data_IF_244268323916
#
_entry.id   IF_244268323916
#
_cell.length_a   1.000
_cell.length_b   1.000
_cell.length_c   1.000
_cell.angle_alpha   90.00
_cell.angle_beta   90.00
_cell.angle_gamma   90.00
#
_symmetry.space_group_name_H-M   'P 1'
#
loop_
_entity.id
_entity.type
_entity.pdbx_description
1 polymer ?
#
# COMPACT_ATOMS: atom_id res chain seq x y z
N UNK A 1 -5.93 -11.86 6.68
CA UNK A 1 -5.13 -10.32 6.15
C UNK A 1 -5.82 -9.71 5.09
N UNK A 2 -5.29 -8.41 5.27
CA UNK A 2 -5.86 -7.29 4.84
C UNK A 2 -6.15 -8.12 3.27
N UNK A 3 -6.69 -7.83 2.25
CA UNK A 3 -6.90 -8.42 0.84
C UNK A 3 -6.25 -7.62 0.09
N UNK A 4 -6.19 -5.88 0.80
CA UNK A 4 -4.91 -4.50 0.01
C UNK A 4 -3.61 -4.66 0.87
N UNK A 5 -2.89 -6.05 0.93
CA UNK A 5 -1.87 -5.96 0.95
C UNK A 5 -0.63 -6.04 -0.23
N UNK A 6 0.63 -5.76 0.43
CA UNK A 6 1.40 -5.83 -0.85
C UNK A 6 1.90 -7.36 -1.10
N UNK A 7 2.10 -7.81 -2.50
CA UNK A 7 2.53 -9.06 -3.02
C UNK A 7 3.79 -9.57 -2.37
N UNK A 8 4.55 -9.11 -1.45
CA UNK A 8 5.35 -9.70 -0.72
C UNK A 8 4.61 -10.71 0.00
N UNK A 9 3.74 -10.57 0.82
CA UNK A 9 2.81 -11.03 1.78
C UNK A 9 2.00 -12.02 1.24
N UNK A 10 1.65 -12.18 0.15
CA UNK A 10 0.97 -13.14 -0.73
C UNK A 10 2.60 -14.15 -0.79
N UNK A 11 3.39 -13.77 -1.35
CA UNK A 11 4.45 -14.53 -1.53
C UNK A 11 4.97 -14.83 -0.19
N UNK A 12 5.07 -14.64 1.07
CA UNK A 12 4.75 -15.19 2.55
C UNK A 12 4.09 -16.62 2.44
N UNK A 13 2.91 -16.13 1.84
CA UNK A 13 1.37 -17.50 1.92
C UNK A 13 2.32 -18.52 0.93
N UNK A 14 2.94 -17.97 -0.59
CA UNK A 14 2.67 -19.91 -1.33
C UNK A 14 4.14 -20.50 -0.44
N UNK A 15 5.12 -19.58 0.22
CA UNK A 15 6.45 -19.99 1.16
C UNK A 15 5.90 -20.62 2.44
N UNK A 16 5.32 -20.05 3.22
CA UNK A 16 4.14 -20.81 4.16
C UNK A 16 3.98 -21.78 3.74
N UNK A 17 2.29 -22.05 2.79
CA UNK A 17 1.72 -22.57 2.98
C UNK A 17 0.53 -22.41 4.07
N UNK A 18 0.07 -21.59 4.64
CA UNK A 18 -0.96 -20.86 5.30
C UNK A 18 -1.73 -20.54 4.53
N UNK A 19 -3.11 -20.79 5.17
CA UNK A 19 -4.01 -20.38 4.24
C UNK A 19 -4.57 -19.10 4.92
N UNK A 20 -4.66 -18.14 3.45
CA UNK A 20 -5.32 -16.84 4.09
C UNK A 20 -6.83 -16.62 3.78
N UNK A 21 -7.53 -16.21 4.91
CA UNK A 21 -8.77 -15.45 4.99
C UNK A 21 -8.34 -14.19 4.88
N UNK A 22 -9.33 -14.07 3.87
CA UNK A 22 -8.79 -11.97 3.49
C UNK A 22 -10.18 -11.22 4.12
N UNK A 23 -9.58 -10.03 4.69
CA UNK A 23 -10.17 -8.70 4.56
C UNK A 23 -10.42 -7.72 3.77
N UNK A 24 -11.89 -7.62 3.06
CA UNK A 24 -11.99 -6.89 1.93
C UNK A 24 -11.89 -5.40 2.47
N UNK A 25 -11.23 -4.96 1.94
CA UNK A 25 -10.80 -3.46 2.03
C UNK A 25 -11.90 -2.56 1.32
N UNK A 26 -12.78 -2.15 2.21
CA UNK A 26 -14.03 -0.84 2.13
C UNK A 26 -13.22 0.10 1.05
N UNK A 27 -14.09 0.90 0.56
CA UNK A 27 -13.41 1.95 -0.20
C UNK A 27 -13.69 3.46 -0.07
N UNK A 28 -13.06 4.48 0.28
CA UNK A 28 -13.73 6.06 0.47
C UNK A 28 -14.78 6.41 -1.19
N UNK A 29 -16.22 6.58 -0.05
CA UNK A 29 -16.68 6.93 -1.13
C UNK A 29 -17.05 7.80 -2.33
N UNK A 30 -16.36 9.25 -1.64
CA UNK A 30 -15.91 10.28 -2.45
C UNK A 30 -14.58 10.10 -3.31
N UNK A 31 -13.71 9.34 -2.58
CA UNK A 31 -11.70 9.80 -3.42
C UNK A 31 -11.16 8.38 -3.88
N UNK A 32 -12.46 6.96 -3.30
CA UNK A 32 -12.18 6.14 -4.54
C UNK A 32 -10.99 5.22 -4.23
N UNK A 33 -10.24 5.69 -2.79
CA UNK A 33 -9.03 4.73 -2.44
C UNK A 33 -9.74 3.70 -1.00
N UNK A 34 -8.79 2.52 -1.13
CA UNK A 34 -8.50 1.61 -0.29
C UNK A 34 -8.40 1.93 1.10
N UNK A 35 -9.92 1.84 2.30
CA UNK A 35 -9.74 2.19 3.33
C UNK A 35 -9.11 1.14 3.86
N UNK A 36 -8.84 1.58 5.43
CA UNK A 36 -8.22 0.78 6.70
C UNK A 36 -9.04 -0.53 6.65
N UNK A 37 -8.96 -1.67 6.93
CA UNK A 37 -9.66 -3.07 7.85
C UNK A 37 -10.67 -1.95 9.00
N UNK A 38 -11.35 -2.46 9.27
CA UNK A 38 -12.21 -2.04 10.46
C UNK A 38 -12.12 -2.95 11.46
N UNK A 39 -12.20 -2.75 12.97
CA UNK A 39 -12.25 -3.53 14.10
C UNK A 39 -13.60 -4.61 13.78
N UNK A 40 -14.72 -4.31 13.41
CA UNK A 40 -15.53 -4.83 13.59
C UNK A 40 -15.86 -5.82 12.12
N UNK A 41 -14.38 -5.82 11.69
CA UNK A 41 -14.70 -6.42 10.12
C UNK A 41 -13.62 -7.84 10.89
N UNK A 42 -12.89 -7.56 11.42
CA UNK A 42 -11.86 -8.60 11.92
C UNK A 42 -12.54 -9.27 12.81
N UNK A 43 -13.30 -8.59 13.58
CA UNK A 43 -14.19 -9.43 15.07
C UNK A 43 -14.78 -10.48 14.41
N UNK A 44 -16.07 -10.07 13.08
CA UNK A 44 -16.79 -10.78 12.54
C UNK A 44 -15.96 -12.43 11.41
N UNK A 45 -14.85 -11.71 11.40
CA UNK A 45 -14.16 -12.92 11.02
C UNK A 45 -13.53 -13.97 12.18
N UNK A 46 -12.85 -13.56 13.07
CA UNK A 46 -12.75 -14.29 14.17
C UNK A 46 -13.63 -15.00 14.61
N UNK A 47 -14.91 -14.68 14.92
CA UNK A 47 -15.71 -15.40 15.31
C UNK A 47 -16.48 -16.50 14.67
N UNK A 48 -16.14 -16.69 13.05
CA UNK A 48 -16.36 -17.52 11.96
C UNK A 48 -15.58 -18.83 12.46
N UNK A 49 -14.11 -18.00 12.13
CA UNK A 49 -12.56 -18.93 12.41
C UNK A 49 -12.21 -19.03 13.29
N UNK A 50 -12.61 -20.32 14.23
CA UNK A 50 -11.75 -20.41 15.38
C UNK A 50 -9.93 -20.99 15.44
N UNK A 51 -9.57 -21.15 14.02
CA UNK A 51 -8.57 -22.07 14.04
C UNK A 51 -7.48 -21.07 13.82
N UNK A 52 -7.67 -19.91 13.50
CA UNK A 52 -7.06 -18.25 12.95
C UNK A 52 -5.82 -18.61 14.31
N UNK A 53 -4.23 -18.02 13.21
CA UNK A 53 -3.07 -18.24 14.41
C UNK A 53 -2.88 -16.67 14.57
N UNK A 54 -3.27 -15.74 12.98
CA UNK A 54 -2.24 -14.52 12.79
C UNK A 54 -2.82 -13.90 12.23
N UNK A 55 -3.15 -12.49 12.35
CA UNK A 55 -3.81 -11.35 12.09
C UNK A 55 -2.52 -10.71 11.11
N UNK A 56 -3.14 -10.69 9.77
CA UNK A 56 -2.07 -9.57 9.11
C UNK A 56 -2.39 -8.48 8.28
N UNK A 57 -1.65 -7.10 8.51
CA UNK A 57 -2.24 -6.05 8.30
C UNK A 57 -1.52 -5.12 7.88
N UNK A 58 -1.58 -3.95 6.83
CA UNK A 58 -0.90 -3.18 6.23
C UNK A 58 -1.34 -1.84 6.62
N UNK A 59 -0.48 -0.88 7.53
CA UNK A 59 -0.93 0.26 8.36
C UNK A 59 0.73 1.19 8.73
N UNK A 60 0.92 2.47 7.62
CA UNK A 60 -0.54 3.25 7.00
C UNK A 60 -0.36 2.10 5.82
N UNK A 61 -1.59 2.10 5.38
CA UNK A 61 -1.64 1.94 3.52
C UNK A 61 -0.87 2.95 2.87
N UNK A 62 -1.02 2.81 1.47
CA UNK A 62 0.07 3.73 0.33
C UNK A 62 -0.48 5.41 0.52
N UNK A 63 -1.86 5.58 0.95
CA UNK A 63 -2.42 7.28 0.94
C UNK A 63 -2.49 7.64 2.62
N UNK A 64 -1.68 7.02 3.31
CA UNK A 64 -1.15 7.72 4.79
C UNK A 64 -2.42 7.29 5.83
N UNK A 65 -3.09 6.54 5.49
CA UNK A 65 -4.64 6.06 6.41
C UNK A 65 -4.30 5.34 7.11
N UNK A 66 -4.95 4.50 8.36
CA UNK A 66 -4.42 3.82 9.29
C UNK A 66 -5.76 3.47 10.52
N UNK A 67 -5.97 2.27 10.21
CA UNK A 67 -7.21 1.81 11.59
C UNK A 67 -6.76 1.91 12.73
N UNK A 68 -7.26 1.68 13.70
CA UNK A 68 -7.29 1.25 15.15
C UNK A 68 -6.68 0.22 15.25
N UNK A 69 -5.09 0.30 15.42
CA UNK A 69 -4.23 -0.47 15.65
C UNK A 69 -4.08 -0.86 17.12
N UNK A 70 -4.29 -0.67 17.90
CA UNK A 70 -4.04 -0.28 19.10
C UNK A 70 -5.73 -1.56 19.42
N UNK A 71 -6.59 -1.50 19.18
CA UNK A 71 -7.95 -1.93 19.40
C UNK A 71 -7.98 -3.29 18.45
N UNK A 72 -7.51 -3.43 17.26
CA UNK A 72 -7.04 -4.44 16.04
C UNK A 72 -6.25 -5.47 17.60
N UNK A 73 -5.05 -4.86 18.39
CA UNK A 73 -4.12 -4.93 18.99
C UNK A 73 -4.73 -6.27 19.79
N UNK A 74 -5.64 -5.28 20.69
CA UNK A 74 -6.25 -5.88 21.95
C UNK A 74 -7.45 -7.27 21.77
N UNK A 75 -7.74 -6.86 20.71
CA UNK A 75 -8.95 -7.93 19.82
C UNK A 75 -8.27 -9.15 19.72
N UNK A 76 -7.24 -9.01 19.04
CA UNK A 76 -6.35 -10.06 18.47
C UNK A 76 -5.77 -10.77 19.50
N UNK A 77 -5.42 -10.27 20.60
CA UNK A 77 -5.03 -11.05 21.77
C UNK A 77 -6.08 -11.75 23.04
N UNK A 78 -7.04 -11.42 22.69
CA UNK A 78 -8.30 -11.42 23.42
C UNK A 78 -9.10 -12.91 23.00
N UNK A 79 -8.39 -13.16 21.41
CA UNK A 79 -8.49 -14.56 21.03
C UNK A 79 -7.26 -15.26 21.19
N UNK A 80 -6.21 -15.03 21.58
CA UNK A 80 -4.92 -16.23 21.51
C UNK A 80 -4.26 -15.81 20.00
N UNK A 81 -4.63 -14.72 19.67
CA UNK A 81 -4.02 -14.47 18.26
C UNK A 81 -2.58 -13.43 17.97
N UNK A 82 -2.02 -13.77 17.40
CA UNK A 82 -0.53 -13.23 16.93
C UNK A 82 -1.13 -11.87 15.79
N UNK A 83 -0.93 -10.59 16.24
CA UNK A 83 -1.17 -9.62 14.88
C UNK A 83 0.39 -8.98 14.74
N UNK A 84 0.60 -9.09 13.20
CA UNK A 84 1.91 -9.12 12.25
C UNK A 84 1.33 -7.64 11.40
N UNK A 85 2.12 -6.55 11.49
CA UNK A 85 1.92 -4.98 10.66
C UNK A 85 3.07 -5.12 10.05
N UNK A 86 2.56 -5.21 8.76
CA UNK A 86 3.48 -4.48 8.11
C UNK A 86 3.24 -2.92 7.93
N UNK A 87 4.14 -2.21 8.25
CA UNK A 87 4.61 -1.11 8.74
C UNK A 87 5.43 -0.06 7.70
N UNK A 88 5.73 -0.69 6.28
CA UNK A 88 6.59 -0.36 5.60
C UNK A 88 6.53 1.12 5.28
N UNK A 89 5.42 1.67 5.27
CA UNK A 89 5.41 2.96 4.70
C UNK A 89 5.25 4.02 6.25
N UNK A 90 5.21 3.25 7.16
CA UNK A 90 5.42 4.09 8.86
C UNK A 90 6.24 3.74 9.50
N UNK A 91 7.48 3.93 9.03
CA UNK A 91 8.96 3.85 9.55
C UNK A 91 8.96 5.15 10.68
N UNK A 92 8.83 6.17 10.11
CA UNK A 92 9.13 7.83 10.87
C UNK A 92 7.90 7.83 11.81
N UNK A 93 7.12 6.78 12.04
CA UNK A 93 5.97 7.03 12.85
C UNK A 93 6.23 6.94 14.28
N UNK A 94 5.80 7.59 15.61
CA UNK A 94 6.37 7.63 16.92
C UNK A 94 7.44 8.16 17.62
N UNK A 95 7.93 9.17 16.41
CA UNK A 95 9.52 9.85 16.79
C UNK A 95 9.06 11.58 17.06
N UNK A 96 7.41 11.49 16.58
CA UNK A 96 6.83 12.94 16.64
C UNK A 96 5.32 13.03 17.61
N UNK A 97 4.94 13.65 18.10
CA UNK A 97 3.29 13.54 18.79
C UNK A 97 2.36 13.95 17.98
N UNK A 98 3.07 14.85 16.69
CA UNK A 98 1.58 14.48 15.93
C UNK A 98 1.73 14.04 14.66
N UNK A 99 2.50 12.52 14.87
CA UNK A 99 2.37 11.75 14.00
C UNK A 99 1.91 10.85 14.75
N UNK A 100 0.94 9.60 13.90
CA UNK A 100 0.46 8.54 15.39
C UNK A 100 1.77 7.82 15.46
N UNK A 101 1.30 6.95 16.57
CA UNK A 101 1.95 6.41 16.93
C UNK A 101 2.07 4.96 16.08
N UNK A 102 3.93 4.21 16.32
CA UNK A 102 4.06 3.23 15.71
C UNK A 102 3.36 1.70 16.19
N UNK A 103 3.13 0.82 15.37
CA UNK A 103 3.04 -0.35 15.78
C UNK A 103 3.89 -1.03 17.09
N UNK A 104 4.82 -0.35 16.28
CA UNK A 104 6.24 -1.32 17.70
C UNK A 104 5.56 -0.70 19.45
N UNK A 105 4.99 0.47 19.25
CA UNK A 105 5.01 1.02 20.96
C UNK A 105 3.02 0.78 21.35
N UNK A 106 2.36 0.61 19.79
CA UNK A 106 0.89 -0.28 20.26
C UNK A 106 0.81 -1.61 20.58
N UNK A 107 2.43 -2.79 20.75
CA UNK A 107 2.30 -3.68 21.27
C UNK A 107 1.83 -4.43 19.89
N UNK A 108 1.91 -4.73 18.96
CA UNK A 108 2.12 -5.50 18.00
C UNK A 108 2.71 -6.41 18.01
N UNK A 109 2.87 -7.62 17.36
CA UNK A 109 3.81 -8.70 17.93
C UNK A 109 4.76 -8.85 16.91
N UNK A 110 4.87 -8.76 15.40
CA UNK A 110 5.58 -8.15 14.79
C UNK A 110 5.31 -7.49 14.22
N UNK A 111 6.29 -6.42 13.11
CA UNK A 111 6.26 -5.57 13.18
C UNK A 111 7.25 -5.65 11.51
N UNK A 112 7.00 -4.90 10.32
CA UNK A 112 8.00 -4.53 9.74
C UNK A 112 8.13 -3.36 8.78
N UNK A 113 9.02 -3.13 9.10
CA UNK A 113 9.22 -1.42 8.53
C UNK A 113 10.20 -1.48 7.31
N UNK A 114 9.85 -0.35 6.28
CA UNK A 114 10.71 -0.16 4.95
C UNK A 114 11.50 1.26 5.42
N UNK A 115 12.57 1.26 6.39
CA UNK A 115 13.69 2.43 6.91
C UNK A 115 13.43 3.46 5.62
N UNK A 116 14.34 2.45 4.56
CA UNK A 116 14.23 3.21 3.10
C UNK A 116 13.03 3.83 2.61
N UNK A 117 11.76 3.56 2.57
CA UNK A 117 11.18 4.49 2.51
C UNK A 117 10.75 6.25 2.83
N UNK A 118 10.86 5.83 3.98
CA UNK A 118 10.62 7.01 5.30
C UNK A 118 11.81 7.81 5.88
N UNK A 119 12.68 6.99 5.94
CA UNK A 119 13.57 7.80 7.31
C UNK A 119 15.30 8.04 6.49
N UNK A 120 15.18 7.52 5.11
CA UNK A 120 16.78 8.17 4.40
C UNK A 120 17.56 6.78 4.57
N UNK A 121 17.91 5.59 5.05
CA UNK A 121 18.29 4.47 4.73
C UNK A 121 18.53 3.90 3.54
N UNK A 122 19.64 2.82 2.71
CA UNK A 122 19.44 2.80 1.84
C UNK A 122 18.36 1.66 0.97
N UNK A 123 18.26 1.70 -0.42
CA UNK A 123 17.40 0.89 -0.91
C UNK A 123 17.56 -0.82 -0.50
N UNK A 124 16.71 -1.58 -0.36
CA UNK A 124 16.69 -2.93 -0.10
C UNK A 124 16.88 -2.68 1.95
N UNK A 125 16.94 -1.96 2.28
CA UNK A 125 17.16 -2.04 3.88
C UNK A 125 15.73 -1.84 4.78
N UNK A 126 15.61 -2.56 5.46
CA UNK A 126 14.35 -2.40 6.17
C UNK A 126 14.81 -3.00 7.81
N UNK A 127 13.83 -3.11 8.27
CA UNK A 127 13.70 -3.60 10.03
C UNK A 127 12.75 -4.59 10.38
N UNK A 128 12.81 -5.14 11.15
CA UNK A 128 11.78 -6.33 11.62
C UNK A 128 11.73 -5.87 12.60
N UNK A 129 10.65 -5.72 13.61
CA UNK A 129 10.36 -5.85 15.15
C UNK A 129 10.03 -6.67 15.67
N UNK A 130 10.03 -7.16 16.99
CA UNK A 130 9.32 -8.01 17.80
C UNK A 130 9.30 -7.95 19.09
N UNK A 131 7.85 -7.71 19.18
CA UNK A 131 7.52 -7.81 20.84
C UNK A 131 7.94 -8.52 21.96
N UNK A 132 7.89 -8.46 22.99
CA UNK A 132 8.38 -9.70 24.03
C UNK A 132 7.26 -9.53 24.72
N UNK A 133 5.53 -10.01 24.21
CA UNK A 133 3.96 -10.45 24.56
C UNK A 133 4.04 -11.90 25.12
N UNK A 134 4.82 -12.33 24.36
CA UNK A 134 4.04 -14.14 24.82
C UNK A 134 3.33 -15.06 23.40
N UNK A 135 3.07 -14.06 22.52
CA UNK A 135 2.81 -14.67 21.59
C UNK A 135 3.36 -15.25 20.27
N UNK A 136 4.86 -14.61 20.30
CA UNK A 136 6.02 -14.90 19.27
C UNK A 136 7.18 -15.47 19.70
N UNK A 137 7.81 -16.52 19.36
CA UNK A 137 9.08 -17.02 19.56
C UNK A 137 10.51 -16.24 19.13
N UNK A 138 10.92 -15.41 19.44
CA UNK A 138 12.18 -14.53 19.07
C UNK A 138 13.26 -15.48 18.10
N UNK A 139 13.59 -16.50 18.92
CA UNK A 139 14.75 -17.25 18.34
C UNK A 139 14.32 -18.12 17.20
N UNK A 140 12.75 -18.46 16.99
CA UNK A 140 12.30 -18.96 15.86
C UNK A 140 12.33 -18.23 15.41
N UNK A 141 11.99 -17.19 15.12
CA UNK A 141 12.36 -15.71 14.04
C UNK A 141 13.48 -15.43 13.28
N UNK A 142 14.34 -16.05 14.26
CA UNK A 142 15.75 -15.62 14.15
C UNK A 142 16.27 -17.16 12.87
N UNK A 143 15.51 -18.16 13.46
CA UNK A 143 15.84 -19.76 12.49
C UNK A 143 15.31 -19.43 11.25
N UNK A 144 14.14 -18.60 10.89
CA UNK A 144 13.61 -18.36 10.00
C UNK A 144 13.67 -17.41 8.40
N UNK A 145 14.51 -16.33 9.54
CA UNK A 145 15.26 -15.62 9.20
C UNK A 145 16.26 -15.98 8.51
N UNK A 146 16.95 -16.35 8.84
CA UNK A 146 18.29 -17.42 8.03
C UNK A 146 17.95 -18.01 6.94
N UNK A 147 16.89 -18.55 6.74
CA UNK A 147 16.38 -19.01 4.91
C UNK A 147 16.24 -18.03 4.19
N UNK A 148 16.11 -16.97 4.41
CA UNK A 148 15.24 -15.61 3.30
C UNK A 148 17.06 -14.59 3.23
N UNK A 149 17.81 -14.63 4.59
CA UNK A 149 18.65 -13.55 4.49
C UNK A 149 20.32 -14.51 3.68
N UNK A 150 20.81 -13.55 3.07
CA UNK A 150 21.97 -13.67 2.58
C UNK A 150 23.31 -13.87 4.05
N UNK A 151 23.88 -15.18 3.89
CA UNK A 151 25.02 -15.30 4.44
C UNK A 151 25.97 -14.30 4.59
N UNK A 152 26.22 -13.66 3.70
CA UNK A 152 26.65 -12.77 3.83
C UNK A 152 26.08 -11.22 3.41
N UNK A 153 25.71 -10.64 4.60
CA UNK A 153 25.04 -9.38 4.37
C UNK A 153 25.70 -8.08 3.86
N UNK A 154 25.13 -7.12 3.23
CA UNK A 154 25.79 -6.24 3.02
C UNK A 154 25.58 -5.16 4.19
N UNK A 155 27.52 -5.36 4.44
CA UNK A 155 27.60 -3.95 5.61
C UNK A 155 27.23 -2.48 5.38
N UNK A 156 27.22 -2.08 4.27
CA UNK A 156 26.89 -0.79 3.65
C UNK A 156 25.42 -0.77 4.21
N UNK A 157 24.63 -1.43 3.68
CA UNK A 157 23.20 -1.17 4.32
C UNK A 157 23.19 -1.68 5.51
N UNK A 158 23.68 -2.19 6.51
CA UNK A 158 23.58 -2.22 7.83
C UNK A 158 24.27 -1.35 8.12
N UNK A 159 25.38 -0.52 8.15
CA UNK A 159 25.29 0.47 8.81
C UNK A 159 24.49 2.29 8.11
N UNK A 160 23.73 1.57 6.97
CA UNK A 160 22.83 3.15 6.61
C UNK A 160 21.78 3.17 7.67
N UNK A 161 21.36 1.14 7.94
CA UNK A 161 20.30 1.36 9.04
C UNK A 161 20.35 1.49 10.60
N UNK A 162 21.92 1.82 10.75
CA UNK A 162 22.52 1.75 12.42
C UNK A 162 22.10 3.43 12.18
N UNK A 163 23.35 4.10 11.08
CA UNK A 163 23.01 5.49 11.21
C UNK A 163 22.01 6.39 10.93
N UNK A 164 20.95 5.84 10.29
CA UNK A 164 19.19 6.57 10.01
C UNK A 164 18.68 5.97 11.51
N UNK A 165 19.17 5.30 12.30
CA UNK A 165 18.45 4.88 13.89
C UNK A 165 18.87 5.84 14.52
N UNK A 166 20.03 5.90 14.62
CA UNK A 166 20.75 7.12 14.85
C UNK A 166 19.97 8.26 14.91
N UNK A 167 19.99 8.76 14.19
CA UNK A 167 19.57 10.32 13.50
C UNK A 167 18.06 10.21 13.85
N UNK A 168 17.03 9.46 13.72
CA UNK A 168 16.03 9.29 14.10
C UNK A 168 16.00 9.17 15.82
N UNK A 169 16.60 8.53 16.22
CA UNK A 169 16.42 8.88 18.21
C UNK A 169 17.27 10.25 18.35
N UNK A 170 18.35 10.93 17.77
CA UNK A 170 18.72 12.02 18.45
C UNK A 170 17.80 13.36 17.75
N UNK A 171 17.68 13.19 16.85
CA UNK A 171 16.98 14.67 15.51
C UNK A 171 15.60 14.31 15.28
N UNK A 172 15.38 13.03 15.06
CA UNK A 172 14.03 12.30 14.67
C UNK A 172 12.89 13.40 14.94
N UNK A 173 12.82 14.57 16.10
CA UNK A 173 11.77 15.18 16.26
C UNK A 173 11.55 16.48 15.69
N UNK A 174 12.79 17.21 15.47
CA UNK A 174 12.86 18.40 15.15
C UNK A 174 12.84 18.04 13.60
N UNK A 175 13.36 17.15 12.61
CA UNK A 175 13.41 16.26 11.65
C UNK A 175 11.99 16.64 11.45
N UNK A 176 11.33 15.86 11.99
CA UNK A 176 9.83 15.70 11.74
C UNK A 176 8.90 16.74 11.82
N UNK A 177 9.36 17.89 12.68
CA UNK A 177 8.23 18.93 12.88
C UNK A 177 8.65 20.02 11.72
N UNK A 178 9.93 20.40 11.11
CA UNK A 178 10.25 20.49 9.57
C UNK A 178 8.74 20.05 8.78
N UNK A 179 9.22 18.45 8.21
CA UNK A 179 8.12 17.59 7.80
C UNK A 179 6.75 18.01 7.55
N UNK A 180 6.70 18.35 9.19
CA UNK A 180 4.76 18.19 8.87
C UNK A 180 4.82 19.81 8.72
N UNK A 181 5.62 21.38 9.23
CA UNK A 181 5.47 22.36 8.63
C UNK A 181 5.53 22.28 6.89
N UNK A 182 6.50 21.70 6.39
CA UNK A 182 6.17 21.86 4.63
C UNK A 182 5.41 21.21 4.18
N UNK A 183 5.11 20.10 4.56
CA UNK A 183 3.72 19.14 4.21
C UNK A 183 2.50 19.89 4.38
N UNK A 184 2.04 20.68 5.54
CA UNK A 184 1.16 21.56 5.83
C UNK A 184 0.71 23.43 4.77
N UNK A 185 2.67 23.50 4.55
CA UNK A 185 2.63 24.82 4.02
C UNK A 185 2.09 24.40 2.26
N UNK A 186 2.42 22.94 2.05
CA UNK A 186 2.05 22.27 0.34
C UNK A 186 0.93 21.87 0.33
N UNK A 187 -0.21 21.34 1.58
CA UNK A 187 -1.39 21.46 1.22
C UNK A 187 -2.08 22.43 1.33
N UNK A 188 -1.75 23.46 2.11
CA UNK A 188 -2.77 24.50 2.50
C UNK A 188 -2.53 25.33 0.82
N UNK A 189 -1.55 25.39 0.70
CA UNK A 189 -1.05 26.23 -0.96
C UNK A 189 -1.44 25.39 -1.85
N UNK A 190 -1.98 23.92 -2.52
CA UNK A 190 -2.63 23.27 -3.25
C UNK A 190 -4.21 23.50 -3.42
N UNK A 191 -4.82 23.62 -2.16
CA UNK A 191 -6.20 24.03 -2.08
C UNK A 191 -6.76 25.47 -2.41
N UNK A 192 -5.70 26.01 -2.26
CA UNK A 192 -5.61 27.33 -3.56
C UNK A 192 -5.90 27.63 -4.40
N UNK A 193 -5.15 26.36 -5.21
CA UNK A 193 -5.50 26.35 -6.83
C UNK A 193 -6.85 25.90 -7.26
N UNK A 194 -7.10 26.41 -7.84
CA UNK A 194 -8.53 25.86 -8.85
C UNK A 194 -8.55 24.59 -9.36
N UNK A 195 -9.43 23.87 -9.35
CA UNK A 195 -9.20 22.41 -9.60
C UNK A 195 -8.70 21.40 -8.95
N UNK A 196 -7.60 21.82 -8.06
CA UNK A 196 -6.95 21.27 -6.94
C UNK A 196 -7.94 20.98 -5.82
N UNK A 197 -7.80 19.83 -5.10
CA UNK A 197 -7.76 19.31 -3.83
C UNK A 197 -7.12 18.80 -3.40
N UNK A 198 -6.40 18.62 -1.86
CA UNK A 198 -5.39 18.21 -0.88
C UNK A 198 -6.30 17.88 0.15
N UNK A 199 -6.04 16.61 0.34
CA UNK A 199 -6.61 15.31 1.48
C UNK A 199 -5.61 16.09 2.99
N UNK A 200 -6.22 16.14 4.25
CA UNK A 200 -5.44 16.19 5.24
C UNK A 200 -6.16 15.49 6.20
N UNK A 201 -5.92 15.98 7.64
CA UNK A 201 -6.65 16.03 8.88
C UNK A 201 -8.65 15.66 9.08
N UNK A 202 -8.63 16.11 7.70
CA UNK A 202 -10.48 15.88 7.87
C UNK A 202 -10.80 14.68 7.44
N UNK A 203 -9.90 13.83 6.96
CA UNK A 203 -10.18 12.14 7.17
C UNK A 203 -10.07 11.38 8.29
N UNK A 204 -9.27 11.66 9.35
CA UNK A 204 -9.97 11.50 10.39
C UNK A 204 -10.83 11.01 11.22
N UNK A 205 -11.52 9.64 11.57
CA UNK A 205 -12.72 9.87 12.32
C UNK A 205 -13.98 9.56 11.22
N UNK A 206 -13.31 9.07 10.24
CA UNK A 206 -14.48 9.09 8.93
C UNK A 206 -14.31 7.87 7.78
N UNK A 207 -15.15 7.04 7.77
CA UNK A 207 -15.08 6.33 7.00
C UNK A 207 -13.93 5.00 7.36
N UNK A 208 -14.17 5.08 8.90
CA UNK A 208 -13.38 3.74 9.19
C UNK A 208 -11.46 4.08 9.60
N UNK A 209 -11.45 5.31 8.91
CA UNK A 209 -9.77 5.77 9.18
C UNK A 209 -9.75 6.52 10.39
N UNK A 210 -8.50 5.67 11.32
CA UNK A 210 -8.71 6.55 12.69
C UNK A 210 -7.44 7.07 13.07
N UNK A 211 -6.62 6.75 12.02
CA UNK A 211 -5.70 7.85 12.19
C UNK A 211 -4.92 8.20 10.20
N UNK A 212 -4.11 9.53 10.45
CA UNK A 212 -3.86 9.63 8.89
C UNK A 212 -2.04 10.34 9.69
N UNK A 213 -1.34 9.99 8.19
CA UNK A 213 -0.18 10.29 8.19
C UNK A 213 0.31 11.95 8.03
N UNK A 214 0.58 12.51 8.59
CA UNK A 214 0.47 14.52 7.88
C UNK A 214 1.52 14.42 7.25
N UNK A 215 2.61 13.63 6.73
CA UNK A 215 3.61 13.28 6.03
C UNK A 215 3.32 13.30 4.66
N UNK A 216 1.56 12.98 4.35
CA UNK A 216 1.22 12.84 2.78
C UNK A 216 0.24 13.62 2.57
N UNK A 217 0.77 14.19 1.14
CA UNK A 217 -0.55 14.69 0.51
C UNK A 217 -1.24 14.00 -0.96
N UNK A 218 -2.10 13.74 -0.41
CA UNK A 218 -3.08 13.53 -1.29
C UNK A 218 -3.90 14.42 -2.43
N UNK A 219 -3.43 14.43 -3.24
CA UNK A 219 -3.53 15.42 -4.29
C UNK A 219 -4.79 15.13 -5.44
N UNK A 220 -5.60 15.72 -5.27
CA UNK A 220 -6.83 14.85 -6.30
C UNK A 220 -6.87 16.19 -7.39
N UNK A 221 -6.27 16.01 -8.54
CA UNK A 221 -6.29 16.23 -9.94
C UNK A 221 -7.13 16.36 -11.39
N UNK A 222 -7.87 15.48 -10.81
CA UNK A 222 -9.30 15.09 -11.84
C UNK A 222 -10.10 15.85 -12.23
N UNK A 223 -10.20 17.29 -11.31
CA UNK A 223 -11.09 18.09 -12.07
C UNK A 223 -10.44 19.37 -12.62
N UNK A 224 -9.09 19.24 -12.84
CA UNK A 224 -8.04 19.92 -13.71
C UNK A 224 -8.32 19.33 -15.22
N UNK A 225 -8.91 18.41 -15.65
CA UNK A 225 -9.04 17.95 -16.71
C UNK A 225 -8.01 16.44 -17.29
N UNK A 226 -7.20 16.21 -16.23
CA UNK A 226 -5.65 15.05 -16.22
C UNK A 226 -6.11 13.67 -15.19
N UNK A 227 -6.19 12.96 -15.59
CA UNK A 227 -5.88 11.71 -14.65
C UNK A 227 -4.69 11.96 -13.42
N UNK A 228 -4.60 11.44 -12.90
CA UNK A 228 -3.45 11.42 -11.84
C UNK A 228 -2.59 9.96 -12.35
N UNK A 229 -1.97 9.43 -13.15
CA UNK A 229 -1.41 8.87 -14.18
C UNK A 229 -1.14 10.31 -15.17
N UNK A 230 -1.48 10.54 -15.87
CA UNK A 230 -0.91 12.00 -16.85
C UNK A 230 -0.43 12.67 -15.75
N UNK A 231 -0.80 13.43 -14.78
CA UNK A 231 -0.34 14.19 -13.72
C UNK A 231 0.81 13.88 -13.22
N UNK A 232 1.43 12.57 -13.29
CA UNK A 232 2.46 12.26 -12.85
C UNK A 232 3.45 12.15 -14.13
N UNK A 233 3.62 11.89 -14.90
CA UNK A 233 3.81 11.77 -16.08
C UNK A 233 4.62 12.96 -16.55
N UNK A 234 3.42 14.34 -16.36
CA UNK A 234 3.88 15.40 -16.53
C UNK A 234 4.75 15.80 -15.70
N UNK A 235 4.20 15.78 -14.49
CA UNK A 235 5.22 15.79 -13.32
C UNK A 235 7.01 15.50 -13.57
N UNK A 236 6.72 14.39 -13.99
CA UNK A 236 8.27 13.09 -14.17
C UNK A 236 8.82 14.25 -15.26
N UNK A 237 7.94 14.44 -16.20
CA UNK A 237 8.86 14.33 -17.73
C UNK A 237 9.39 15.92 -18.31
N UNK A 238 8.40 16.67 -17.67
CA UNK A 238 8.68 18.27 -17.87
C UNK A 238 8.58 19.35 -16.84
N UNK A 239 8.62 19.13 -15.64
CA UNK A 239 9.38 19.05 -14.18
C UNK A 239 10.05 18.17 -13.56
N UNK A 240 10.65 17.61 -13.88
CA UNK A 240 11.41 16.52 -12.95
C UNK A 240 10.91 16.49 -11.78
N UNK A 241 10.11 15.74 -11.53
CA UNK A 241 9.37 15.40 -10.31
C UNK A 241 8.54 14.03 -9.79
N UNK A 242 9.30 13.55 -9.39
CA UNK A 242 8.82 11.93 -9.08
C UNK A 242 7.71 11.60 -7.93
N UNK A 243 6.70 11.65 -8.42
CA UNK A 243 5.91 11.44 -7.64
C UNK A 243 5.92 10.09 -6.62
N UNK A 244 5.28 9.60 -5.52
CA UNK A 244 5.24 8.40 -4.82
C UNK A 244 4.77 7.25 -5.33
N UNK A 245 3.14 7.70 -6.38
CA UNK A 245 2.21 6.86 -7.09
C UNK A 245 1.35 8.14 -7.48
N UNK A 246 0.65 7.69 -8.59
CA UNK A 246 -0.31 8.22 -8.82
C UNK A 246 -2.19 7.08 -9.27
N UNK A 247 -3.23 7.21 -8.92
CA UNK A 247 -3.87 6.68 -9.24
C UNK A 247 -5.04 7.18 -10.43
N UNK A 248 -5.81 7.09 -10.65
CA UNK A 248 -6.85 7.72 -11.73
C UNK A 248 -7.40 9.07 -11.51
N UNK A 249 -7.87 9.45 -9.93
CA UNK A 249 -8.17 10.64 -9.77
C UNK A 249 -7.07 11.22 -9.18
N UNK A 250 -5.54 11.10 -8.63
CA UNK A 250 -4.91 11.56 -7.23
C UNK A 250 -3.66 11.33 -8.00
N UNK A 251 -2.99 12.25 -7.86
CA UNK A 251 -1.40 11.58 -7.08
C UNK A 251 -0.89 12.32 -6.02
N UNK A 252 -0.12 10.94 -5.50
CA UNK A 252 0.64 11.16 -3.96
C UNK A 252 1.70 11.69 -3.58
N UNK A 253 1.75 12.71 -2.96
CA UNK A 253 3.19 13.09 -3.16
C UNK A 253 3.87 12.53 -1.43
N UNK A 254 5.26 12.46 -0.78
CA UNK A 254 5.69 11.81 0.56
C UNK A 254 6.07 13.07 0.90
N UNK A 255 6.37 13.73 1.93
CA UNK A 255 7.30 14.71 2.39
C UNK A 255 8.25 13.79 3.35
N UNK A 256 9.63 14.02 2.99
CA UNK A 256 10.63 13.33 4.24
C UNK A 256 11.37 14.19 4.61
N UNK A 257 12.33 13.62 5.65
CA UNK A 257 12.66 14.70 6.13
C UNK A 257 14.35 14.93 5.50
N UNK A 258 14.71 14.58 3.98
CA UNK A 258 15.19 15.13 2.97
C UNK A 258 14.63 16.34 2.20
N UNK A 259 13.23 16.71 2.08
CA UNK A 259 12.87 17.66 1.54
C UNK A 259 13.02 19.06 2.40
N UNK A 260 12.59 20.45 1.44
CA UNK A 260 12.98 21.45 1.48
C UNK A 260 12.19 22.53 1.16
N UNK A 261 12.14 23.72 1.63
CA UNK A 261 11.11 24.77 1.16
C UNK A 261 11.27 24.82 -0.68
N UNK A 262 12.88 24.62 -1.04
CA UNK A 262 12.79 24.53 -2.29
C UNK A 262 12.40 23.59 -2.97
N UNK A 263 12.25 22.43 -2.97
CA UNK A 263 11.62 21.11 -3.19
C UNK A 263 10.32 21.26 -3.05
N UNK A 264 9.62 21.73 -1.58
CA UNK A 264 7.54 22.18 -1.94
C UNK A 264 7.54 23.05 -3.13
N UNK A 265 8.18 24.00 -3.15
CA UNK A 265 8.40 25.26 -4.10
C UNK A 265 8.51 25.25 -5.71
N UNK A 266 9.03 24.02 -5.83
CA UNK A 266 9.28 23.25 -7.15
C UNK A 266 7.67 22.24 -7.26
N UNK A 267 7.44 21.56 -6.66
CA UNK A 267 6.40 20.99 -6.63
C UNK A 267 5.04 22.19 -6.82
N UNK A 268 4.71 22.99 -6.18
CA UNK A 268 3.92 24.24 -5.95
C UNK A 268 3.88 24.86 -7.18
N UNK A 269 4.96 24.97 -7.92
CA UNK A 269 4.96 25.95 -9.39
C UNK A 269 4.46 25.13 -10.55
N UNK A 270 4.77 23.41 -10.24
CA UNK A 270 4.63 22.61 -11.17
C UNK A 270 3.15 22.72 -11.18
N UNK A 271 2.42 21.96 -9.73
CA UNK A 271 0.99 21.79 -9.69
C UNK A 271 0.03 23.35 -10.58
N UNK A 272 0.85 24.33 -10.11
CA UNK A 272 -0.12 25.43 -10.57
C UNK A 272 -0.10 26.08 -11.90
N UNK A 273 1.04 25.69 -12.55
CA UNK A 273 1.36 26.01 -13.66
C UNK A 273 0.64 24.71 -15.14
N UNK A 274 0.65 23.13 -13.85
CA UNK A 274 -0.89 22.46 -14.67
C UNK A 274 -2.48 23.21 -14.84
N UNK A 275 -2.70 23.66 -13.43
CA UNK A 275 -4.35 24.07 -13.58
C UNK A 275 -4.46 25.61 -14.41
N UNK A 276 -3.12 26.01 -14.84
CA UNK A 276 -3.77 26.95 -16.12
C UNK A 276 -3.57 26.77 -17.82
N UNK A 277 -3.05 25.49 -17.53
CA UNK A 277 -3.43 24.56 -18.94
C UNK A 277 -4.43 24.02 -18.84
N UNK A 278 -5.55 25.46 -19.74
CA UNK A 278 -6.98 24.78 -19.85
C UNK A 278 -7.08 23.41 -20.93
N UNK A 279 -7.25 22.38 -20.13
CA UNK A 279 -7.58 21.09 -20.66
C UNK A 279 -9.42 21.14 -20.58
N UNK A 280 -9.66 20.56 -21.69
CA UNK A 280 -11.14 20.46 -21.31
C UNK A 280 -11.58 19.79 -20.31
N UNK A 281 -12.32 20.23 -19.71
CA UNK A 281 -12.38 19.67 -18.15
C UNK A 281 -13.19 18.25 -18.59
N UNK A 282 -12.49 17.46 -18.55
CA UNK A 282 -13.39 15.61 -18.48
C UNK A 282 -14.27 15.67 -17.33
N UNK A 283 -15.90 15.26 -17.67
CA UNK A 283 -17.02 14.84 -16.65
C UNK A 283 -15.89 13.88 -15.41
N UNK A 284 -15.58 14.26 -14.05
CA UNK A 284 -15.13 13.45 -13.03
C UNK A 284 -15.67 12.09 -12.51
N UNK A 285 -17.18 12.07 -13.66
CA UNK A 285 -17.55 10.57 -13.30
C UNK A 285 -17.26 9.72 -14.42
N UNK A 286 -16.02 10.34 -15.36
CA UNK A 286 -14.91 9.41 -16.37
C UNK A 286 -13.98 8.63 -15.75
N UNK A 287 -13.40 8.96 -14.39
CA UNK A 287 -12.86 8.81 -13.93
C UNK A 287 -13.30 7.84 -12.61
N UNK A 288 -14.80 7.44 -12.18
CA UNK A 288 -15.55 6.69 -11.28
C UNK A 288 -15.32 5.16 -11.68
N UNK A 289 -14.24 4.66 -11.37
CA UNK A 289 -14.40 3.28 -11.70
C UNK A 289 -14.29 2.37 -10.05
N UNK A 290 -15.57 2.02 -9.65
CA UNK A 290 -15.10 0.51 -8.58
C UNK A 290 -14.22 -0.12 -8.64
N UNK A 291 -13.71 -1.02 -8.48
CA UNK A 291 -13.36 -2.13 -8.41
C UNK A 291 -14.44 -3.27 -8.06
N UNK A 292 -14.43 -4.34 -8.60
CA UNK A 292 -15.00 -5.34 -7.89
C UNK A 292 -15.76 -5.36 -7.10
N UNK A 293 -16.60 -5.47 -7.15
CA UNK A 293 -17.69 -6.32 -5.66
C UNK A 293 -17.03 -7.79 -5.28
N UNK A 294 -16.79 -7.96 -4.29
CA UNK A 294 -16.51 -9.17 -3.40
C UNK A 294 -14.87 -9.51 -3.79
N UNK A 295 -14.71 -10.57 -3.02
CA UNK A 295 -13.05 -11.51 -3.10
C UNK A 295 -13.71 -11.83 -4.32
N UNK A 296 -12.51 -12.41 -5.20
CA UNK A 296 -12.34 -13.33 -6.06
C UNK A 296 -12.98 -14.69 -5.96
N UNK A 297 -13.51 -15.56 -6.59
CA UNK A 297 -13.95 -17.02 -5.69
C UNK A 297 -12.52 -17.47 -6.44
N UNK A 298 -12.21 -18.23 -5.04
CA UNK A 298 -10.78 -19.58 -5.24
C UNK A 298 -11.15 -20.85 -5.49
N UNK A 299 -10.43 -21.46 -5.79
CA UNK A 299 -10.69 -22.53 -6.88
C UNK A 299 -10.16 -23.58 -6.69
N UNK A 300 -8.34 -23.47 -5.63
CA UNK A 300 -7.54 -23.63 -5.70
C UNK A 300 -6.77 -23.14 -4.81
N UNK A 301 -5.70 -23.96 -3.42
CA UNK A 301 -5.05 -22.44 -2.95
C UNK A 301 -4.14 -21.86 -3.83
N UNK A 302 -3.61 -21.01 -2.76
CA UNK A 302 -2.85 -19.97 -3.70
C UNK A 302 -1.24 -20.61 -4.12
N UNK A 303 -1.20 -21.46 -2.71
CA UNK A 303 -0.19 -22.30 -3.12
C UNK A 303 0.26 -23.12 -4.17
N UNK A 304 -0.23 -24.34 -4.25
CA UNK A 304 -0.87 -25.13 -5.35
C UNK A 304 -1.36 -24.70 -6.50
N UNK A 305 -1.56 -23.35 -6.59
CA UNK A 305 -1.73 -22.92 -8.10
C UNK A 305 -0.49 -22.25 -8.42
N UNK A 306 0.30 -21.70 -7.17
CA UNK A 306 1.05 -20.86 -7.93
C UNK A 306 2.52 -22.35 -8.40
N UNK A 307 2.35 -23.39 -7.93
CA UNK A 307 3.61 -24.47 -8.07
C UNK A 307 2.79 -25.41 -8.96
N UNK A 308 2.17 -25.02 -9.48
CA UNK A 308 1.18 -26.19 -10.60
C UNK A 308 1.70 -26.03 -11.94
N UNK A 309 2.32 -27.58 -12.16
CA UNK A 309 3.40 -28.11 -13.49
C UNK A 309 1.68 -27.98 -14.85
N UNK A 310 0.68 -28.12 -14.25
CA UNK A 310 -0.27 -28.33 -15.66
C UNK A 310 -0.87 -27.18 -15.79
N UNK A 311 -0.40 -26.40 -16.54
CA UNK A 311 -0.96 -25.13 -16.71
C UNK A 311 -0.80 -24.99 -18.72
N UNK A 312 -1.68 -24.19 -19.34
CA UNK A 312 -1.71 -23.81 -20.35
C UNK A 312 -1.87 -21.98 -20.83
N UNK A 313 -1.30 -21.54 -21.57
CA UNK A 313 -1.58 -20.22 -22.16
C UNK A 313 -2.09 -20.17 -22.78
N UNK A 314 -3.32 -19.07 -22.47
CA UNK A 314 -4.47 -18.66 -23.74
C UNK A 314 -4.55 -16.96 -23.75
N UNK A 315 -5.81 -16.68 -24.93
CA UNK A 315 -5.62 -15.36 -25.20
C UNK A 315 -6.35 -15.43 -23.64
N UNK A 316 -6.03 -13.21 -23.71
CA UNK A 316 -6.49 -12.87 -22.68
C UNK A 316 -7.66 -12.47 -22.69
N UNK A 317 -8.63 -12.82 -23.30
CA UNK A 317 -9.62 -12.66 -23.49
C UNK A 317 -10.48 -13.60 -23.49
N UNK A 318 -9.75 -14.72 -23.76
CA UNK A 318 -11.06 -16.06 -23.41
C UNK A 318 -10.29 -16.47 -21.90
N UNK A 319 -9.82 -15.83 -21.01
CA UNK A 319 -9.85 -16.22 -19.69
C UNK A 319 -10.61 -16.35 -18.32
N UNK A 320 -11.93 -15.29 -19.15
CA UNK A 320 -13.21 -15.27 -18.44
C UNK A 320 -13.39 -16.98 -18.03
N UNK A 321 -13.65 -17.11 -16.81
CA UNK A 321 -13.99 -19.19 -16.70
C UNK A 321 -13.10 -19.42 -16.29
N UNK A 322 -11.56 -19.05 -16.08
CA UNK A 322 -10.55 -19.99 -15.99
C UNK A 322 -9.81 -19.73 -14.79
N UNK A 323 -9.22 -20.99 -14.01
CA UNK A 323 -8.18 -20.51 -12.82
C UNK A 323 -6.74 -20.24 -13.01
N UNK A 324 -6.67 -18.76 -12.86
CA UNK A 324 -5.90 -18.19 -12.58
C UNK A 324 -4.39 -18.91 -11.98
N UNK A 325 -3.18 -19.09 -12.18
CA UNK A 325 -2.02 -19.76 -12.22
C UNK A 325 -0.77 -18.11 -11.95
N UNK A 326 -1.08 -17.16 -12.19
CA UNK A 326 -0.48 -16.03 -12.18
C UNK A 326 -1.22 -14.79 -11.38
N UNK A 327 -0.22 -13.99 -10.94
CA UNK A 327 -0.62 -12.16 -10.42
C UNK A 327 -1.21 -11.23 -11.48
N UNK A 328 -2.83 -11.21 -11.25
CA UNK A 328 -2.54 -10.03 -11.55
C UNK A 328 -2.74 -8.86 -10.63
N UNK A 329 -1.94 -7.79 -11.28
CA UNK A 329 -1.53 -6.57 -10.26
C UNK A 329 -1.83 -5.56 -10.80
N UNK A 330 -2.66 -4.64 -10.63
CA UNK A 330 -2.85 -3.50 -11.83
C UNK A 330 -1.58 -2.27 -10.36
N UNK A 331 -0.82 -1.72 -11.29
CA UNK A 331 0.04 -0.92 -10.77
C UNK A 331 0.51 0.68 -11.71
N UNK A 332 0.71 1.05 -10.52
CA UNK A 332 0.92 1.49 -8.88
C UNK A 332 -0.82 1.65 -8.56
N UNK A 333 -1.29 0.84 -7.46
CA UNK A 333 -0.29 0.90 -6.05
C UNK A 333 0.44 -0.65 -6.10
N UNK A 334 0.03 -1.36 -6.76
CA UNK A 334 0.63 -3.06 -6.82
C UNK A 334 0.01 -3.87 -5.83
N UNK A 335 -1.61 -3.43 -6.00
CA UNK A 335 -2.81 -4.57 -5.07
C UNK A 335 -2.97 -5.96 -6.12
N UNK A 336 -3.07 -6.72 -5.62
CA UNK A 336 -3.48 -8.27 -6.61
C UNK A 336 -4.88 -7.63 -6.50
N UNK A 337 -5.41 -7.93 -8.26
CA UNK A 337 -6.52 -7.96 -8.17
C UNK A 337 -7.28 -9.39 -8.45
N UNK A 338 -6.11 -10.35 -9.09
CA UNK A 338 -6.51 -11.67 -9.16
C UNK A 338 -4.65 -12.43 -8.48
N UNK A 339 -5.05 -13.58 -7.41
CA UNK A 339 -3.76 -14.20 -7.01
C UNK A 339 -4.06 -15.59 -7.91
N UNK A 340 -3.09 -16.48 -8.18
CA UNK A 340 -2.78 -17.86 -8.45
C UNK A 340 -4.24 -18.35 -7.59
N UNK A 341 -4.82 -19.70 -8.02
CA UNK A 341 -5.89 -20.21 -7.87
C UNK A 341 -7.58 -19.55 -7.81
N UNK A 342 -7.47 -18.20 -7.93
CA UNK A 342 -8.64 -17.70 -8.24
C UNK A 342 -9.48 -17.69 -9.76
N UNK A 343 -10.47 -17.14 -9.82
CA UNK A 343 -11.17 -17.46 -11.19
C UNK A 343 -11.51 -16.41 -11.19
N UNK A 344 -10.88 -15.81 -12.74
CA UNK A 344 -11.50 -14.92 -13.86
C UNK A 344 -13.00 -14.72 -13.84
N UNK A 345 -13.29 -13.63 -13.54
CA UNK A 345 -14.84 -13.27 -14.03
C UNK A 345 -14.59 -12.17 -15.36
N UNK A 346 -15.86 -11.90 -15.43
CA UNK A 346 -16.18 -10.85 -16.28
C UNK A 346 -15.46 -9.27 -15.79
N UNK A 347 -16.15 -9.17 -14.83
CA UNK A 347 -15.95 -7.86 -14.10
C UNK A 347 -14.50 -7.80 -13.63
N UNK A 348 -13.62 -8.78 -13.45
CA UNK A 348 -12.28 -8.22 -13.20
C UNK A 348 -11.58 -7.63 -14.61
N UNK A 349 -11.69 -8.85 -15.73
CA UNK A 349 -11.07 -8.07 -16.82
C UNK A 349 -11.50 -6.88 -17.67
N UNK A 350 -12.57 -7.27 -17.42
CA UNK A 350 -13.39 -5.16 -17.65
C UNK A 350 -13.04 -3.88 -16.58
N UNK A 351 -12.56 -4.28 -15.66
CA UNK A 351 -12.09 -3.24 -14.71
C UNK A 351 -9.98 -3.32 -15.29
N UNK A 352 -9.42 -4.16 -15.33
CA UNK A 352 -8.41 -4.38 -15.72
C UNK A 352 -8.03 -3.70 -16.61
N UNK A 353 -8.99 -4.25 -17.93
CA UNK A 353 -8.85 -2.96 -19.22
C UNK A 353 -9.23 -1.49 -19.13
N UNK A 354 -10.20 -1.24 -18.00
CA UNK A 354 -10.73 0.28 -18.07
C UNK A 354 -9.36 0.95 -17.20
N UNK A 355 -8.77 0.54 -16.31
CA UNK A 355 -7.31 1.18 -15.61
C UNK A 355 -5.83 0.90 -16.67
N UNK A 356 -6.02 0.11 -17.51
CA UNK A 356 -4.81 0.34 -18.65
C UNK A 356 -5.47 1.20 -19.84
N UNK A 357 -6.57 1.09 -20.14
CA UNK A 357 -6.88 2.59 -20.97
C UNK A 357 -6.61 4.19 -20.53
N UNK A 358 -6.43 4.22 -19.17
CA UNK A 358 -6.16 5.32 -18.48
C UNK A 358 -4.63 5.20 -18.03
N UNK A 359 -4.10 4.28 -18.40
CA UNK A 359 -2.22 4.74 -18.20
C UNK A 359 -1.84 3.74 -16.97
N UNK A 360 -2.70 3.01 -16.41
CA UNK A 360 -2.26 2.03 -15.29
C UNK A 360 -1.30 1.22 -15.95
N UNK A 361 -0.50 -0.01 -15.21
CA UNK A 361 0.45 -1.15 -15.82
C UNK A 361 -0.47 -2.26 -15.18
N UNK A 362 -0.13 -3.53 -15.87
CA UNK A 362 -0.43 -4.47 -14.96
C UNK A 362 0.74 -5.41 -14.50
N UNK A 363 1.28 -5.86 -14.02
CA UNK A 363 2.47 -6.75 -13.47
C UNK A 363 2.19 -7.89 -12.75
N UNK A 364 3.02 -9.01 -12.71
CA UNK A 364 3.19 -10.08 -12.04
C UNK A 364 2.46 -11.66 -13.37
N UNK A 365 1.99 -10.84 -14.24
CA UNK A 365 2.08 -11.83 -15.41
C UNK A 365 2.97 -12.13 -16.50
N UNK A 366 3.34 -13.54 -16.54
CA UNK A 366 4.65 -13.80 -17.56
C UNK A 366 4.25 -13.25 -19.25
N UNK A 367 3.32 -12.56 -19.91
CA UNK A 367 3.53 -12.33 -21.01
C UNK A 367 2.83 -10.82 -20.88
N UNK A 368 3.91 -9.92 -20.64
CA UNK A 368 3.69 -8.36 -20.61
C UNK A 368 3.14 -7.52 -21.39
N UNK A 369 3.24 -8.49 -22.35
CA UNK A 369 2.07 -7.64 -23.40
C UNK A 369 0.91 -7.80 -23.40
N UNK A 370 0.07 -8.04 -22.48
CA UNK A 370 -0.76 -8.75 -21.57
C UNK A 370 -2.07 -9.47 -22.84
N UNK A 371 -1.35 -10.15 -23.90
CA UNK A 371 -2.08 -10.71 -24.70
C UNK A 371 -2.42 -12.45 -24.69
N UNK A 372 -1.48 -12.69 -23.63
CA UNK A 372 -2.22 -14.62 -23.11
C UNK A 372 -1.95 -14.19 -21.72
N UNK A 373 -2.55 -14.86 -21.03
CA UNK A 373 -2.71 -15.35 -19.45
C UNK A 373 -2.23 -16.74 -19.44
N UNK A 374 -1.41 -17.17 -17.89
CA UNK A 374 -1.74 -18.59 -17.69
C UNK A 374 -2.65 -19.28 -16.94
N UNK A 375 -3.33 -20.51 -17.62
CA UNK A 375 -4.31 -20.63 -16.65
C UNK A 375 -4.11 -21.98 -16.28
N UNK A 376 -4.28 -23.10 -15.33
CA UNK A 376 -4.40 -24.45 -14.71
C UNK A 376 -5.39 -24.95 -15.72
N UNK A 377 -4.83 -26.26 -16.11
CA UNK A 377 -5.08 -27.16 -17.61
C UNK A 377 -5.68 -28.30 -16.88
N UNK A 378 -7.13 -27.81 -16.84
CA UNK A 378 -8.06 -29.28 -15.90
C UNK A 378 -8.13 -30.17 -16.51
#
# INVERSE_FOLDING_TARGET
MSRASHRSVYGGIVLSGATPIYIEPDYHPDIGFPLSVSVEAIEALLQQHHDVVAIHLTSPNYYGVMPDVAAICQLAHSYGVALLVDEAHGSHLGFHSDFPPSAVSLRADIIVQSTHKTQGSLTQSAMLHVNDNGFVNRARIAQVLSLLQSSSPSSILLASLDATRMQMATEGRERLSTVIALAQKARNAVRQMDGLRCYGDELIGVNSIFAYDPSKLIIRVSATGFSGFETSSLLRHQYEIEVEFADVKHVICSITIADTESTVDKLLNALHSLTKQNYQVIDDNNFSIKPPDGLPLPAISLRDAYFSTKTRSIPLNKAVGHILVENVIPYPPGIPLLVPGEIMEQHHLDYMRHLIDRGSTIIGMEDLSLRTVRIMDT
#
